data_IF_213208524972
#
_entry.id   IF_213208524972
#
_cell.length_a   1.000
_cell.length_b   1.000
_cell.length_c   1.000
_cell.angle_alpha   90.00
_cell.angle_beta   90.00
_cell.angle_gamma   90.00
#
_symmetry.space_group_name_H-M   'P 1'
#
loop_
_entity.id
_entity.type
_entity.pdbx_description
1 polymer ?
#
# COMPACT_ATOMS: atom_id res chain seq x y z
N UNK A 1 -7.04 9.65 -5.15
CA UNK A 1 -6.29 9.04 -6.25
C UNK A 1 -5.09 9.32 -6.78
N UNK A 2 -3.79 9.73 -6.07
CA UNK A 2 -2.68 10.36 -6.29
C UNK A 2 -1.43 9.88 -5.75
N UNK A 3 -1.85 8.23 -5.04
CA UNK A 3 -0.43 7.32 -4.96
C UNK A 3 -0.07 6.55 -5.50
N UNK A 4 -0.06 6.33 -6.69
CA UNK A 4 -0.03 5.54 -8.28
C UNK A 4 0.88 5.68 -9.05
N UNK A 5 1.77 6.26 -8.75
CA UNK A 5 2.69 6.48 -10.28
C UNK A 5 4.34 6.50 -8.76
N UNK A 6 4.99 5.75 -8.62
CA UNK A 6 6.19 5.66 -8.86
C UNK A 6 7.01 4.52 -9.36
N UNK A 7 8.04 4.77 -10.27
CA UNK A 7 8.64 3.47 -11.31
C UNK A 7 9.94 3.26 -10.72
N UNK A 8 10.46 2.68 -10.66
CA UNK A 8 12.10 1.86 -11.00
C UNK A 8 13.07 2.81 -10.76
N UNK A 9 14.14 2.32 -10.52
CA UNK A 9 15.75 3.10 -10.35
C UNK A 9 16.62 2.07 -9.70
N UNK A 10 17.21 1.04 -10.11
CA UNK A 10 18.31 -0.04 -9.41
C UNK A 10 19.61 0.31 -9.47
N UNK A 11 20.49 -0.13 -8.65
CA UNK A 11 22.00 -1.16 -8.97
C UNK A 11 22.92 -1.10 -7.59
N UNK A 12 22.91 -1.98 -7.01
CA UNK A 12 24.22 -2.65 -6.73
C UNK A 12 25.03 -1.22 -5.46
N UNK A 13 25.16 -2.73 -3.60
CA UNK A 13 26.22 -3.08 -3.14
C UNK A 13 25.91 -3.56 -1.72
N UNK A 14 26.61 -4.64 -1.41
CA UNK A 14 27.17 -5.23 -0.50
C UNK A 14 26.30 -6.33 0.45
N UNK A 15 25.95 -7.90 0.37
CA UNK A 15 25.72 -8.72 1.09
C UNK A 15 25.07 -9.15 2.06
N UNK A 16 24.85 -7.91 2.89
CA UNK A 16 23.06 -8.25 3.43
C UNK A 16 22.10 -7.78 2.63
N UNK A 17 22.47 -7.20 1.53
CA UNK A 17 22.29 -6.88 0.56
C UNK A 17 21.24 -7.64 -0.71
N UNK A 18 22.00 -8.90 -0.30
CA UNK A 18 21.59 -9.98 -1.40
C UNK A 18 20.18 -10.47 -1.14
N UNK A 19 19.14 -10.92 -0.31
CA UNK A 19 17.90 -10.43 -0.20
C UNK A 19 16.98 -9.58 -0.39
N UNK A 20 17.48 -8.27 -0.63
CA UNK A 20 17.05 -7.01 -1.09
C UNK A 20 17.06 -6.86 -2.24
N UNK A 21 18.51 -6.78 -2.64
CA UNK A 21 19.14 -6.96 -4.57
C UNK A 21 17.95 -7.97 -5.24
N UNK A 22 18.29 -9.14 -4.58
CA UNK A 22 17.04 -10.42 -4.98
C UNK A 22 15.71 -9.50 -5.22
N UNK A 23 15.22 -9.36 -4.10
CA UNK A 23 13.69 -9.05 -3.41
C UNK A 23 13.65 -7.99 -4.80
N UNK A 24 14.42 -6.90 -5.33
CA UNK A 24 14.48 -5.47 -6.04
C UNK A 24 14.52 -5.96 -7.39
N UNK A 25 15.00 -7.62 -7.84
CA UNK A 25 15.34 -7.80 -9.29
C UNK A 25 14.14 -8.56 -9.70
N UNK A 26 13.44 -9.15 -8.44
CA UNK A 26 12.49 -10.53 -8.64
C UNK A 26 10.80 -9.92 -8.39
N UNK A 27 11.10 -8.51 -7.46
CA UNK A 27 9.75 -7.50 -7.90
C UNK A 27 9.53 -6.72 -8.76
N UNK A 28 10.64 -6.22 -9.57
CA UNK A 28 10.86 -5.40 -10.93
C UNK A 28 9.45 -5.79 -12.18
N UNK A 29 9.11 -6.91 -12.22
CA UNK A 29 8.60 -7.55 -13.03
C UNK A 29 7.03 -7.32 -12.61
N UNK A 30 6.55 -7.10 -11.22
CA UNK A 30 5.22 -6.88 -10.15
C UNK A 30 5.15 -5.44 -10.84
N UNK A 31 4.04 -4.91 -11.62
CA UNK A 31 3.04 -4.13 -12.28
C UNK A 31 1.65 -4.10 -11.42
N UNK A 32 1.09 -3.11 -10.68
CA UNK A 32 -0.01 -3.27 -11.15
C UNK A 32 -0.82 -2.70 -12.29
N UNK A 33 -2.19 -3.18 -12.53
CA UNK A 33 -2.57 -2.78 -13.49
C UNK A 33 -3.18 -1.28 -13.48
N UNK A 34 -2.74 -0.46 -14.15
CA UNK A 34 -3.41 0.89 -14.12
C UNK A 34 -4.82 1.28 -14.83
N UNK A 35 -5.58 1.03 -14.28
CA UNK A 35 -6.92 1.69 -15.14
C UNK A 35 -7.43 3.13 -14.65
N UNK A 36 -7.80 3.64 -15.55
CA UNK A 36 -8.57 5.08 -15.81
C UNK A 36 -9.98 5.47 -15.08
N UNK A 37 -9.95 4.26 -14.83
CA UNK A 37 -11.69 4.48 -14.66
C UNK A 37 -11.99 5.21 -13.14
N UNK A 38 -13.12 6.45 -13.41
CA UNK A 38 -13.41 7.24 -12.38
C UNK A 38 -13.89 6.61 -10.90
N UNK A 39 -14.34 5.33 -11.11
CA UNK A 39 -15.44 4.56 -9.75
C UNK A 39 -14.22 3.74 -9.56
N UNK A 40 -13.92 3.67 -8.41
CA UNK A 40 -12.83 2.28 -7.55
C UNK A 40 -14.14 1.67 -6.69
N UNK A 41 -13.85 0.51 -7.64
CA UNK A 41 -14.85 -0.29 -7.05
C UNK A 41 -14.17 -1.30 -6.28
N UNK A 42 -14.73 -2.70 -5.22
CA UNK A 42 -13.66 -3.72 -4.29
C UNK A 42 -13.04 -4.31 -5.62
N UNK A 43 -13.83 -4.72 -6.67
CA UNK A 43 -13.68 -5.33 -7.81
C UNK A 43 -12.48 -5.10 -8.66
N UNK A 44 -12.30 -3.53 -8.86
CA UNK A 44 -10.82 -2.96 -9.50
C UNK A 44 -9.89 -3.36 -8.64
N UNK A 45 -9.87 -3.49 -7.25
CA UNK A 45 -9.17 -3.69 -6.18
C UNK A 45 -8.63 -4.73 -6.19
N UNK A 46 -9.37 -5.81 -6.56
CA UNK A 46 -9.42 -7.12 -6.38
C UNK A 46 -8.80 -7.76 -8.06
N UNK A 47 -9.37 -7.50 -8.80
CA UNK A 47 -8.44 -7.42 -9.91
C UNK A 47 -6.66 -7.05 -10.76
N UNK A 48 -6.69 -5.55 -9.85
CA UNK A 48 -5.60 -4.79 -9.92
C UNK A 48 -4.23 -5.62 -9.34
N UNK A 49 -5.15 -5.24 -8.14
CA UNK A 49 -4.12 -5.11 -6.62
C UNK A 49 -3.78 -6.57 -6.17
N UNK A 50 -4.78 -7.32 -6.23
CA UNK A 50 -4.24 -8.76 -5.76
C UNK A 50 -3.38 -9.82 -6.76
N UNK A 51 -3.10 -9.14 -7.71
CA UNK A 51 -2.47 -10.02 -8.74
C UNK A 51 -0.95 -9.69 -8.35
N UNK A 52 -0.85 -8.01 -8.33
CA UNK A 52 0.02 -7.53 -8.11
C UNK A 52 1.11 -7.50 -6.35
N UNK A 53 -0.19 -8.13 -5.62
CA UNK A 53 0.35 -8.36 -4.24
C UNK A 53 1.16 -10.04 -3.82
N UNK A 54 0.14 -10.41 -5.04
CA UNK A 54 0.86 -11.99 -5.86
C UNK A 54 2.18 -12.09 -6.01
N UNK A 55 1.97 -11.24 -7.00
CA UNK A 55 4.15 -11.13 -7.28
C UNK A 55 4.88 -10.81 -6.65
N UNK A 56 4.41 -9.86 -5.91
CA UNK A 56 5.25 -9.25 -4.50
C UNK A 56 5.53 -10.42 -3.75
N UNK A 57 4.37 -10.97 -3.25
CA UNK A 57 4.89 -12.30 -2.15
C UNK A 57 5.58 -13.02 -2.76
N UNK A 58 5.70 -13.63 -4.18
CA UNK A 58 6.59 -14.66 -4.58
C UNK A 58 7.71 -14.33 -4.57
N UNK A 59 8.13 -12.97 -5.02
CA UNK A 59 9.39 -12.37 -4.93
C UNK A 59 10.05 -12.77 -3.81
N UNK A 60 9.37 -12.26 -2.24
CA UNK A 60 9.14 -12.21 -1.08
C UNK A 60 9.80 -13.61 -0.80
N UNK A 61 9.07 -14.60 -1.38
CA UNK A 61 9.34 -15.88 -0.93
C UNK A 61 10.40 -16.27 -1.31
N UNK A 62 10.64 -15.89 -2.38
CA UNK A 62 12.08 -16.44 -3.30
C UNK A 62 13.27 -15.93 -2.78
N UNK A 63 12.97 -14.52 -2.14
CA UNK A 63 14.15 -14.30 -1.70
C UNK A 63 14.70 -14.21 -0.46
N UNK A 64 13.44 -14.64 0.58
CA UNK A 64 13.65 -14.28 1.85
C UNK A 64 13.68 -13.11 2.73
N UNK A 65 13.22 -12.48 1.84
CA UNK A 65 12.80 -10.88 2.19
C UNK A 65 11.85 -10.38 2.63
N UNK A 66 10.94 -9.54 3.42
CA UNK A 66 9.95 -9.51 3.66
C UNK A 66 8.67 -10.05 3.61
N UNK A 67 9.03 -11.40 3.76
CA UNK A 67 7.99 -12.02 3.32
C UNK A 67 6.93 -12.70 4.76
N UNK A 68 7.24 -11.84 6.17
CA UNK A 68 6.32 -11.97 6.77
C UNK A 68 5.35 -10.83 6.71
N UNK A 69 6.05 -9.82 6.23
CA UNK A 69 4.86 -8.04 5.79
C UNK A 69 3.96 -8.58 4.29
N UNK A 70 4.75 -8.91 3.76
CA UNK A 70 4.02 -9.33 2.08
C UNK A 70 2.94 -10.53 2.40
N UNK A 71 3.37 -11.52 3.19
CA UNK A 71 2.00 -12.69 3.16
C UNK A 71 1.30 -11.75 4.10
N UNK A 72 1.08 -11.03 4.96
CA UNK A 72 0.07 -10.68 6.08
C UNK A 72 -0.75 -9.71 5.10
N UNK A 73 -0.26 -8.84 3.96
CA UNK A 73 -0.78 -8.26 2.66
C UNK A 73 -1.77 -8.79 2.02
N UNK A 74 -0.70 -9.92 1.53
CA UNK A 74 -2.15 -10.52 1.34
C UNK A 74 -3.06 -11.47 1.23
N UNK A 75 -2.80 -12.08 2.63
CA UNK A 75 -3.77 -12.88 3.16
C UNK A 75 -5.00 -12.09 3.38
N UNK A 76 -4.92 -10.73 3.66
CA UNK A 76 -5.81 -9.57 3.83
C UNK A 76 -6.37 -9.78 2.50
N UNK A 77 -5.64 -9.29 1.88
CA UNK A 77 -6.23 -8.76 0.42
C UNK A 77 -7.23 -10.12 0.04
N UNK A 78 -7.06 -11.18 -0.31
CA UNK A 78 -7.65 -12.33 -0.44
C UNK A 78 -8.70 -12.66 0.03
N UNK A 79 -8.73 -12.17 1.53
CA UNK A 79 -10.09 -12.11 2.68
C UNK A 79 -11.03 -11.06 2.05
N UNK A 80 -10.34 -10.04 1.53
CA UNK A 80 -11.52 -9.36 1.03
C UNK A 80 -11.64 -9.15 -0.56
N UNK A 81 -11.45 -10.01 -1.24
CA UNK A 81 -11.60 -10.11 -2.67
C UNK A 81 -12.54 -11.37 -2.73
N UNK A 82 -12.12 -12.60 -1.64
CA UNK A 82 -12.89 -13.73 -1.69
C UNK A 82 -14.21 -13.69 -1.34
N UNK A 83 -14.83 -13.83 -2.40
CA UNK A 83 -16.56 -13.07 -2.31
C UNK A 83 -17.25 -14.11 -1.28
N UNK A 84 -18.50 -13.35 -0.50
CA UNK A 84 -19.15 -13.86 0.87
C UNK A 84 -18.38 -13.54 1.77
N UNK A 85 -17.08 -13.60 2.35
CA UNK A 85 -16.65 -13.26 3.61
C UNK A 85 -16.72 -12.41 3.72
N UNK A 86 -16.85 -11.74 5.66
CA UNK A 86 -17.24 -10.88 6.24
C UNK A 86 -16.65 -9.51 5.12
N UNK A 87 -15.45 -9.50 5.44
CA UNK A 87 -14.35 -8.34 4.83
C UNK A 87 -14.92 -7.85 3.43
N UNK A 88 -15.05 -8.90 2.78
CA UNK A 88 -15.93 -8.56 1.31
C UNK A 88 -16.95 -8.06 1.54
N UNK A 89 -18.35 -8.41 1.96
CA UNK A 89 -19.10 -8.06 2.17
C UNK A 89 -19.28 -6.14 2.72
N UNK A 90 -18.19 -6.92 4.02
CA UNK A 90 -18.44 -4.84 4.38
C UNK A 90 -17.94 -4.16 3.27
N UNK A 91 -16.93 -3.93 2.55
CA UNK A 91 -16.50 -3.32 1.53
C UNK A 91 -16.64 -3.35 0.46
N UNK A 92 -18.13 -4.24 0.02
CA UNK A 92 -18.53 -4.15 -0.96
C UNK A 92 -19.70 -3.10 -0.70
N UNK A 93 -20.37 -3.18 0.17
CA UNK A 93 -21.65 -2.36 0.22
C UNK A 93 -21.20 -1.23 1.20
N UNK A 94 -20.10 -0.98 1.02
CA UNK A 94 -19.81 0.78 1.85
C UNK A 94 -18.76 1.16 0.87
N UNK A 95 -18.50 0.72 0.01
CA UNK A 95 -17.17 0.95 -1.07
C UNK A 95 -17.37 2.40 -1.53
N UNK A 96 -18.48 2.86 -1.77
CA UNK A 96 -18.42 4.50 -2.22
C UNK A 96 -18.47 5.56 -1.29
N UNK A 97 -18.92 5.25 0.31
CA UNK A 97 -18.84 6.08 1.69
C UNK A 97 -17.31 5.99 1.84
N UNK A 98 -16.42 4.84 1.17
CA UNK A 98 -14.93 5.34 2.05
C UNK A 98 -14.50 5.62 0.64
N UNK A 99 -14.69 5.84 -0.84
CA UNK A 99 -14.47 6.30 -1.42
C UNK A 99 -14.29 7.73 -1.66
N UNK A 100 -16.06 8.35 -0.96
CA UNK A 100 -16.21 9.40 -0.74
C UNK A 100 -15.69 10.47 0.25
N UNK A 101 -15.21 9.46 0.99
CA UNK A 101 -14.75 9.92 2.65
C UNK A 101 -12.95 10.12 2.34
N UNK A 102 -12.05 9.08 1.30
CA UNK A 102 -10.98 9.59 1.16
C UNK A 102 -10.59 10.86 -0.06
N UNK A 103 -11.41 10.76 -0.96
CA UNK A 103 -11.57 11.71 -1.65
C UNK A 103 -11.05 13.42 -1.15
N UNK A 104 -12.44 13.18 -0.25
CA UNK A 104 -12.63 14.91 0.23
C UNK A 104 -11.78 14.63 1.68
N UNK A 105 -10.47 13.81 1.77
CA UNK A 105 -9.56 14.02 2.85
C UNK A 105 -7.97 14.90 2.20
N UNK A 106 -8.11 15.86 2.96
CA UNK A 106 -6.98 16.56 3.03
C UNK A 106 -5.95 15.91 4.12
N UNK A 107 -5.58 14.73 3.59
CA UNK A 107 -4.39 13.99 4.49
C UNK A 107 -3.15 14.08 4.38
N UNK A 108 -2.82 14.97 3.31
CA UNK A 108 -1.13 15.30 3.67
C UNK A 108 -1.02 16.65 4.10
N UNK A 109 -0.42 16.49 4.99
CA UNK A 109 0.27 17.45 5.38
C UNK A 109 1.99 18.06 5.34
N UNK A 110 2.36 19.19 4.86
CA UNK A 110 3.83 19.26 4.72
C UNK A 110 3.62 20.91 3.90
N UNK A 111 4.04 21.77 4.11
CA UNK A 111 4.23 23.17 3.67
C UNK A 111 5.40 22.26 2.29
N UNK A 112 5.18 22.74 1.20
CA UNK A 112 6.19 22.54 0.19
C UNK A 112 7.67 23.21 0.39
N UNK A 113 7.67 23.92 1.57
CA UNK A 113 8.91 24.21 1.84
C UNK A 113 9.72 23.56 2.86
N UNK A 114 8.82 22.84 3.77
CA UNK A 114 9.92 21.76 4.45
C UNK A 114 10.39 20.60 4.27
N UNK A 115 10.11 20.66 2.53
CA UNK A 115 10.04 19.07 1.80
C UNK A 115 10.98 19.49 0.67
N UNK A 116 11.90 20.60 0.55
CA UNK A 116 12.66 21.20 -0.70
C UNK A 116 13.65 20.80 -0.44
N UNK A 117 14.34 20.19 0.79
CA UNK A 117 15.32 18.91 0.58
C UNK A 117 15.74 17.84 0.79
N UNK A 118 15.04 16.89 0.43
CA UNK A 118 14.71 15.48 0.70
C UNK A 118 14.25 14.91 -0.77
N UNK A 119 14.79 13.69 -0.59
CA UNK A 119 13.88 12.73 -2.21
C UNK A 119 12.67 12.84 -1.61
N UNK A 120 11.49 12.93 -2.50
CA UNK A 120 10.03 12.24 -2.25
C UNK A 120 9.71 11.20 -1.64
N UNK A 121 10.69 9.92 -2.40
CA UNK A 121 10.55 8.80 -1.67
C UNK A 121 11.29 8.64 -0.09
N UNK A 122 11.64 9.42 0.56
CA UNK A 122 11.96 9.51 1.89
C UNK A 122 10.73 10.06 2.67
N UNK A 123 10.18 11.18 2.09
CA UNK A 123 9.16 12.37 2.84
C UNK A 123 7.89 11.08 2.70
N UNK A 124 7.87 10.53 1.36
CA UNK A 124 6.23 9.85 1.35
C UNK A 124 6.60 8.89 2.91
N UNK A 125 7.95 8.14 2.74
CA UNK A 125 7.99 7.12 4.06
C UNK A 125 7.83 7.50 5.56
N UNK A 126 7.74 9.05 5.47
CA UNK A 126 7.54 9.53 7.08
C UNK A 126 6.04 10.26 7.20
N UNK A 127 5.64 9.57 5.64
CA UNK A 127 3.90 10.32 5.84
C UNK A 127 3.25 9.02 5.86
N UNK A 128 3.22 7.90 5.54
CA UNK A 128 2.70 6.92 5.60
C UNK A 128 1.38 6.55 6.55
N UNK A 129 2.14 6.61 7.63
CA UNK A 129 1.13 6.34 9.24
C UNK A 129 0.67 7.62 9.46
N UNK A 130 0.92 9.12 9.21
CA UNK A 130 -0.02 9.61 9.41
C UNK A 130 -0.86 10.63 8.64
N UNK A 131 -0.93 10.18 6.94
CA UNK A 131 -2.00 10.24 6.08
C UNK A 131 -2.86 8.38 6.52
N UNK A 132 -2.24 7.48 6.51
CA UNK A 132 -3.20 6.59 7.19
C UNK A 132 -4.19 6.23 8.56
N UNK A 133 -3.50 7.03 9.29
CA UNK A 133 -4.02 7.58 10.81
C UNK A 133 -5.45 8.47 10.00
N UNK A 134 -5.11 10.03 9.41
CA UNK A 134 -5.78 10.68 9.22
C UNK A 134 -7.05 9.86 7.80
N UNK A 135 -6.37 9.32 7.33
CA UNK A 135 -7.97 8.34 5.89
C UNK A 135 -8.99 7.70 7.25
N UNK A 136 -8.23 7.00 7.75
CA UNK A 136 -9.11 6.40 9.17
C UNK A 136 -9.96 7.32 9.46
N UNK A 137 -9.63 7.99 10.03
CA UNK A 137 -10.65 9.22 11.28
C UNK A 137 -11.32 9.74 10.24
N UNK A 138 -11.10 10.17 9.14
CA UNK A 138 -12.00 10.61 8.17
C UNK A 138 -13.14 9.52 7.24
N UNK A 139 -12.74 8.19 7.28
CA UNK A 139 -13.92 7.24 7.03
C UNK A 139 -14.58 6.38 8.45
N UNK A 140 -13.98 6.57 9.41
CA UNK A 140 -14.42 6.62 10.67
C UNK A 140 -15.93 7.40 10.78
N UNK A 141 -15.52 8.80 10.82
CA UNK A 141 -16.55 9.85 10.75
C UNK A 141 -17.41 9.65 9.92
N UNK A 142 -17.28 9.70 8.46
CA UNK A 142 -18.21 9.65 7.20
C UNK A 142 -19.08 8.50 7.34
N UNK A 143 -18.40 7.19 7.88
CA UNK A 143 -19.20 5.61 7.29
C UNK A 143 -19.30 5.13 8.83
N UNK A 144 -18.87 5.43 9.72
CA UNK A 144 -18.73 4.62 11.12
C UNK A 144 -17.03 3.77 11.14
N UNK A 145 -17.29 3.50 12.68
CA UNK A 145 -16.10 2.62 12.63
C UNK A 145 -15.99 1.56 11.95
N UNK A 146 -17.00 0.56 12.57
CA UNK A 146 -17.12 -0.87 11.57
C UNK A 146 -16.63 -0.93 10.29
N UNK A 147 -17.15 0.47 9.34
CA UNK A 147 -16.20 0.48 8.39
C UNK A 147 -14.96 1.14 7.96
N UNK A 148 -14.43 1.62 8.86
CA UNK A 148 -13.25 1.99 9.06
C UNK A 148 -12.22 1.13 9.21
N UNK A 149 -12.66 0.10 10.39
CA UNK A 149 -11.69 -1.22 10.36
C UNK A 149 -12.19 -2.00 9.63
N UNK A 150 -13.22 -2.23 8.60
CA UNK A 150 -12.92 -2.89 7.21
C UNK A 150 -11.83 -2.58 6.22
N UNK A 151 -11.42 -1.35 6.55
CA UNK A 151 -10.49 -0.24 5.34
C UNK A 151 -9.21 -0.46 6.02
N UNK A 152 -8.95 -0.77 7.64
CA UNK A 152 -8.16 -0.77 7.80
C UNK A 152 -7.53 -2.32 7.93
N UNK A 153 -8.61 -3.31 7.39
CA UNK A 153 -7.95 -4.86 7.70
C UNK A 153 -7.14 -5.13 6.62
N UNK A 154 -7.29 -4.31 5.77
CA UNK A 154 -6.63 -4.16 3.93
C UNK A 154 -4.94 -3.51 4.27
N UNK A 155 -5.52 -2.07 4.64
CA UNK A 155 -5.02 -1.00 4.41
C UNK A 155 -3.29 -0.88 5.69
N UNK A 156 -3.73 -1.58 6.90
CA UNK A 156 -3.04 -1.45 7.65
C UNK A 156 -1.25 -2.25 7.51
N UNK A 157 -1.84 -3.20 6.80
CA UNK A 157 -0.62 -4.64 6.08
C UNK A 157 -0.20 -4.25 5.28
N UNK A 158 -0.30 -3.45 4.47
CA UNK A 158 0.44 -2.57 3.25
C UNK A 158 0.50 -1.42 3.60
N UNK A 159 0.96 -0.52 4.92
CA UNK A 159 1.42 0.30 5.14
C UNK A 159 2.18 0.03 5.76
N UNK A 160 2.08 -1.45 6.69
CA UNK A 160 3.21 -2.01 7.34
C UNK A 160 4.56 -2.51 6.70
N UNK A 161 4.33 -2.89 5.24
CA UNK A 161 4.92 -3.47 4.02
C UNK A 161 5.69 -2.42 3.64
N UNK A 162 5.17 -1.27 3.67
CA UNK A 162 5.51 -0.15 2.91
C UNK A 162 6.63 0.71 3.65
N UNK A 163 6.51 0.94 5.21
CA UNK A 163 7.13 1.18 5.90
C UNK A 163 8.26 0.56 6.42
N UNK A 164 8.12 -0.31 6.27
CA UNK A 164 9.67 -1.48 6.19
C UNK A 164 10.49 -1.35 5.31
N UNK A 165 9.96 -1.20 3.78
CA UNK A 165 10.84 -1.04 2.88
C UNK A 165 11.54 0.46 3.10
N UNK A 166 10.47 1.47 3.60
CA UNK A 166 10.96 2.78 3.91
C UNK A 166 12.74 2.45 4.82
N UNK A 167 12.21 1.84 5.83
CA UNK A 167 13.55 1.49 7.09
C UNK A 167 14.78 0.86 5.95
N UNK A 168 14.53 0.08 5.04
CA UNK A 168 14.87 -1.19 4.78
C UNK A 168 15.65 -0.32 3.44
N UNK A 169 15.05 0.19 2.61
CA UNK A 169 15.47 0.78 1.26
C UNK A 169 15.80 2.09 1.18
N UNK A 170 15.09 2.68 1.80
CA UNK A 170 14.83 4.35 0.89
C UNK A 170 15.67 4.90 2.02
N UNK A 171 15.60 5.07 3.25
CA UNK A 171 15.64 5.86 4.74
C UNK A 171 17.59 5.37 4.42
N UNK A 172 18.07 3.92 3.80
CA UNK A 172 19.45 3.94 3.95
C UNK A 172 19.98 4.09 3.02
N UNK A 173 19.39 4.56 2.01
CA UNK A 173 20.33 5.19 0.59
C UNK A 173 20.79 6.61 0.87
N UNK A 174 22.66 6.75 1.03
CA UNK A 174 22.86 7.74 1.08
C UNK A 174 22.91 8.89 -0.16
#
# INVERSE_FOLDING_TARGET
MFLLNIFIIGVIAGLASCDIDCFNKESSPCRPELRNDEKSSLDDYCRSQLPFIYCLNNAANKCGSFQEEIKTWFDAAKVACTDGTKLNKALEANIDCITGATRDAECLNGSEEDLKDQPEDKQLCQQFETVTDCLYQKIEYACGRNVADSFLAIYEPMVQYQLKICKEIILKRE
#
